data_IF_981990443022
#
_entry.id   IF_981990443022
#
_cell.length_a   1.000
_cell.length_b   1.000
_cell.length_c   1.000
_cell.angle_alpha   90.00
_cell.angle_beta   90.00
_cell.angle_gamma   90.00
#
_symmetry.space_group_name_H-M   'P 1'
#
loop_
_entity.id
_entity.type
_entity.pdbx_description
1 polymer ?
#
# COMPACT_ATOMS: atom_id res chain seq x y z
N UNK A 1 16.42 -40.86 1.89
CA UNK A 1 16.56 -41.26 3.42
C UNK A 1 16.49 -39.50 3.93
N UNK A 2 16.27 -38.27 4.22
CA UNK A 2 16.02 -37.95 5.67
C UNK A 2 16.65 -37.05 5.55
N UNK A 3 17.01 -35.43 5.13
CA UNK A 3 16.15 -34.86 6.36
C UNK A 3 17.09 -33.91 7.21
N UNK A 4 16.96 -32.90 7.75
CA UNK A 4 16.79 -32.05 8.66
C UNK A 4 18.56 -31.14 8.62
N UNK A 5 18.67 -29.79 8.25
CA UNK A 5 18.37 -28.63 8.77
C UNK A 5 19.16 -27.97 10.39
N UNK A 6 20.02 -27.31 9.86
CA UNK A 6 20.25 -26.17 11.44
C UNK A 6 20.35 -24.84 10.33
N UNK A 7 19.73 -24.20 10.45
CA UNK A 7 19.34 -22.75 10.11
C UNK A 7 19.15 -21.99 11.52
N UNK A 8 20.51 -21.21 12.13
CA UNK A 8 20.44 -20.45 13.45
C UNK A 8 19.33 -19.61 13.55
N UNK A 9 18.27 -19.85 14.51
CA UNK A 9 17.04 -18.87 14.06
C UNK A 9 18.37 -17.51 15.17
N UNK A 10 17.22 -16.27 14.57
CA UNK A 10 17.88 -15.01 14.75
C UNK A 10 16.44 -14.03 14.25
N UNK A 11 15.90 -14.09 14.68
CA UNK A 11 15.30 -13.06 14.81
C UNK A 11 15.17 -12.44 16.12
N UNK A 12 15.55 -10.95 16.47
CA UNK A 12 14.66 -10.41 16.25
C UNK A 12 14.76 -8.65 15.49
N UNK A 13 14.27 -8.02 14.54
CA UNK A 13 13.49 -6.88 14.89
C UNK A 13 12.73 -6.54 14.41
N UNK A 14 11.39 -6.69 14.48
CA UNK A 14 10.39 -5.47 13.69
C UNK A 14 11.03 -4.56 13.56
N UNK A 15 11.43 -3.93 12.95
CA UNK A 15 11.89 -2.53 12.30
C UNK A 15 10.35 -2.16 12.39
N UNK A 16 9.66 -1.47 12.55
CA UNK A 16 8.60 -0.38 12.36
C UNK A 16 9.32 0.71 11.75
N UNK A 17 9.22 0.45 10.16
CA UNK A 17 9.39 1.87 9.46
C UNK A 17 9.00 3.20 10.38
N UNK A 18 9.75 4.24 10.73
CA UNK A 18 9.03 5.12 11.58
C UNK A 18 7.85 5.99 10.68
N UNK A 19 6.67 5.65 11.07
CA UNK A 19 5.40 5.87 9.73
C UNK A 19 5.04 6.70 10.32
N UNK A 20 5.23 7.99 10.52
CA UNK A 20 4.49 9.27 10.87
C UNK A 20 3.33 8.89 12.19
N UNK A 21 3.23 7.67 13.00
CA UNK A 21 2.76 7.36 14.06
C UNK A 21 3.26 7.57 15.04
N UNK A 22 4.78 7.90 14.47
CA UNK A 22 5.99 8.26 15.34
C UNK A 22 5.66 9.52 16.71
N UNK A 23 5.40 10.53 15.87
CA UNK A 23 5.16 11.91 15.97
C UNK A 23 3.92 12.59 16.83
N UNK A 24 2.75 11.53 16.18
CA UNK A 24 1.52 11.52 16.90
C UNK A 24 1.24 10.89 18.56
N UNK A 25 2.14 9.56 18.45
CA UNK A 25 2.35 8.38 19.37
C UNK A 25 3.04 8.83 20.22
N UNK A 26 4.23 9.90 19.68
CA UNK A 26 4.98 10.90 20.89
C UNK A 26 4.02 12.14 21.90
N UNK A 27 2.93 12.05 21.55
CA UNK A 27 2.23 12.84 22.05
C UNK A 27 1.34 12.55 22.98
N UNK A 28 1.22 10.71 23.03
CA UNK A 28 0.37 10.10 23.91
C UNK A 28 0.84 10.92 25.22
N UNK A 29 -0.51 11.33 25.81
CA UNK A 29 -0.67 11.72 26.95
C UNK A 29 0.16 12.69 27.73
N UNK A 30 0.49 13.42 26.71
CA UNK A 30 0.63 15.44 26.81
C UNK A 30 -0.90 15.97 26.56
N UNK A 31 -1.28 16.54 27.19
CA UNK A 31 -2.19 17.77 27.46
C UNK A 31 -2.22 18.51 26.66
N UNK A 32 -2.72 18.64 25.38
CA UNK A 32 -2.78 19.95 24.12
C UNK A 32 -4.25 20.38 24.43
N UNK A 33 -4.20 21.68 24.03
CA UNK A 33 -5.35 22.82 23.83
C UNK A 33 -6.19 22.66 22.71
N UNK A 34 -7.79 22.67 22.94
CA UNK A 34 -8.29 22.29 21.55
C UNK A 34 -7.76 22.66 19.99
N UNK A 35 -7.12 23.33 19.76
CA UNK A 35 -6.19 23.89 18.77
C UNK A 35 -4.96 23.15 18.42
N UNK A 36 -4.37 22.74 19.28
CA UNK A 36 -3.13 21.87 19.00
C UNK A 36 -3.89 20.03 17.91
N UNK A 37 -5.06 20.03 19.09
CA UNK A 37 -5.82 18.61 19.21
C UNK A 37 -6.56 18.82 17.71
N UNK A 38 -6.48 19.82 17.02
CA UNK A 38 -7.08 20.00 15.91
C UNK A 38 -5.78 19.93 14.17
N UNK A 39 -4.73 20.38 14.86
CA UNK A 39 -3.68 20.03 13.60
C UNK A 39 -3.01 18.87 13.82
N UNK A 40 -2.99 18.30 15.30
CA UNK A 40 -2.81 16.92 15.11
C UNK A 40 -3.40 15.86 14.26
N UNK A 41 -5.30 16.17 14.44
CA UNK A 41 -5.67 14.97 14.01
C UNK A 41 -5.55 15.82 12.57
N UNK A 42 -6.09 16.88 11.45
CA UNK A 42 -5.21 17.16 10.60
C UNK A 42 -4.12 16.66 9.96
N UNK A 43 -2.65 16.43 10.72
CA UNK A 43 -2.13 15.52 10.54
C UNK A 43 -2.00 14.27 10.85
N UNK A 44 -3.17 13.99 10.94
CA UNK A 44 -3.40 12.45 10.89
C UNK A 44 -3.99 12.14 9.36
N UNK A 45 -5.39 13.44 8.95
CA UNK A 45 -5.42 12.99 7.59
C UNK A 45 -4.44 13.36 6.79
N UNK A 46 -3.10 14.42 6.94
CA UNK A 46 -2.03 14.56 5.97
C UNK A 46 -0.98 13.14 5.85
N UNK A 47 -1.17 12.46 6.98
CA UNK A 47 -0.42 10.92 6.38
C UNK A 47 -1.34 10.19 6.03
N UNK A 48 -2.21 9.89 5.52
CA UNK A 48 -3.04 9.23 4.80
C UNK A 48 -3.24 9.85 3.46
N UNK A 49 -2.95 10.65 3.13
CA UNK A 49 -2.58 11.37 1.81
C UNK A 49 -1.44 11.88 1.70
N UNK A 50 -0.51 11.40 2.12
CA UNK A 50 1.13 10.95 2.14
C UNK A 50 1.25 9.72 1.65
N UNK A 51 0.60 8.68 2.35
CA UNK A 51 1.16 7.54 2.27
C UNK A 51 0.05 7.18 0.75
N UNK A 52 -0.85 7.41 0.35
CA UNK A 52 -1.44 7.58 -1.11
C UNK A 52 -0.55 8.25 -2.00
N UNK A 53 0.07 9.37 -1.81
CA UNK A 53 0.73 9.66 -2.90
C UNK A 53 2.23 9.03 -2.90
N UNK A 54 2.53 8.34 -2.14
CA UNK A 54 4.01 7.34 -2.39
C UNK A 54 3.34 6.31 -3.20
N UNK A 55 2.57 5.80 -2.43
CA UNK A 55 1.75 4.81 -3.22
C UNK A 55 1.30 4.64 -4.43
N UNK A 56 0.97 6.02 -4.85
CA UNK A 56 0.38 6.46 -6.44
C UNK A 56 1.91 7.10 -7.35
N UNK A 57 2.70 7.22 -6.70
CA UNK A 57 4.43 7.28 -7.46
C UNK A 57 4.62 6.05 -7.67
N UNK A 58 4.71 5.09 -6.36
CA UNK A 58 5.26 3.97 -6.63
C UNK A 58 4.33 3.21 -8.24
N UNK A 59 3.21 3.50 -8.30
CA UNK A 59 2.67 2.74 -9.28
C UNK A 59 3.11 3.69 -10.49
N UNK A 60 3.11 4.74 -10.66
CA UNK A 60 3.29 5.74 -11.85
C UNK A 60 4.90 5.09 -12.19
N UNK A 61 5.90 5.41 -11.48
CA UNK A 61 6.77 4.82 -12.01
C UNK A 61 7.36 3.38 -12.65
N UNK A 62 6.15 2.75 -12.06
CA UNK A 62 6.15 1.17 -12.62
C UNK A 62 6.08 1.19 -13.87
N UNK A 63 4.47 1.76 -14.12
CA UNK A 63 3.95 1.89 -15.10
C UNK A 63 4.94 2.64 -16.46
N UNK A 64 5.57 3.50 -16.20
CA UNK A 64 6.79 4.24 -16.97
C UNK A 64 7.37 3.35 -17.12
N UNK A 65 7.94 2.85 -16.15
CA UNK A 65 9.14 1.49 -17.23
C UNK A 65 8.71 0.29 -17.68
N UNK A 66 7.38 -0.21 -17.68
CA UNK A 66 6.64 -1.03 -18.34
C UNK A 66 6.41 -0.03 -19.92
N UNK A 67 5.92 1.25 -20.22
CA UNK A 67 5.17 1.69 -21.11
C UNK A 67 4.00 1.94 -20.96
N UNK A 68 3.31 1.49 -20.04
CA UNK A 68 2.29 1.95 -19.87
C UNK A 68 1.72 2.82 -19.43
N UNK A 69 0.38 3.82 -19.77
CA UNK A 69 -0.27 4.71 -19.25
C UNK A 69 -1.43 4.31 -17.85
N UNK A 70 -0.07 5.19 -16.59
CA UNK A 70 -1.36 5.09 -15.48
C UNK A 70 -2.43 5.71 -15.17
N UNK A 71 -3.18 6.65 -15.84
CA UNK A 71 -4.08 7.32 -15.78
C UNK A 71 -4.28 7.47 -16.83
N UNK A 72 -6.03 6.97 -17.67
CA UNK A 72 -6.96 6.08 -16.86
C UNK A 72 -6.48 4.77 -16.90
N UNK A 73 -5.94 3.66 -16.03
CA UNK A 73 -4.90 2.51 -15.92
C UNK A 73 -5.95 1.65 -16.36
N UNK A 74 -5.48 1.05 -17.47
CA UNK A 74 -6.82 -0.27 -17.69
C UNK A 74 -6.35 -1.38 -16.77
N UNK A 75 -7.29 -2.39 -16.75
CA UNK A 75 -7.28 -3.14 -15.73
C UNK A 75 -6.60 -4.37 -16.28
N UNK A 76 -5.97 -5.02 -17.37
CA UNK A 76 -4.67 -4.75 -17.62
C UNK A 76 -3.13 -4.21 -16.61
N UNK A 77 -3.03 -3.49 -16.87
CA UNK A 77 -1.97 -2.53 -16.02
C UNK A 77 -2.12 -2.77 -14.69
N UNK A 78 -3.42 -2.68 -14.22
CA UNK A 78 -3.33 -3.20 -12.04
C UNK A 78 -3.02 -4.22 -12.42
N UNK A 79 -3.45 -5.28 -13.02
CA UNK A 79 -3.18 -6.64 -12.68
C UNK A 79 -1.55 -7.29 -12.73
N UNK A 80 -1.15 -6.51 -14.14
CA UNK A 80 0.21 -6.85 -14.46
C UNK A 80 1.16 -6.19 -12.88
N UNK A 81 1.11 -4.56 -12.64
CA UNK A 81 1.08 -4.28 -11.26
C UNK A 81 0.98 -5.17 -10.04
N UNK A 82 -0.02 -5.49 -9.35
CA UNK A 82 0.14 -6.90 -8.90
C UNK A 82 0.66 -7.78 -8.76
N UNK A 83 0.71 -8.66 -9.91
CA UNK A 83 1.70 -9.79 -10.00
C UNK A 83 2.71 -9.60 -10.06
N UNK A 84 3.14 -7.91 -10.60
CA UNK A 84 4.69 -7.89 -10.45
C UNK A 84 5.37 -8.09 -8.92
N UNK A 85 4.15 -7.42 -8.42
CA UNK A 85 4.56 -7.17 -6.63
C UNK A 85 4.44 -8.52 -6.17
N UNK A 86 3.70 -8.60 -6.23
CA UNK A 86 3.63 -10.65 -5.64
C UNK A 86 4.68 -11.68 -6.24
N UNK A 87 4.88 -11.56 -7.29
CA UNK A 87 6.67 -12.16 -7.50
C UNK A 87 7.71 -11.55 -7.04
N UNK A 88 7.94 -10.21 -6.74
CA UNK A 88 8.89 -9.90 -5.90
C UNK A 88 8.44 -9.85 -3.66
N UNK A 89 7.33 -10.56 -3.52
CA UNK A 89 7.23 -10.77 -2.50
C UNK A 89 6.21 -9.71 -1.07
N UNK A 90 5.61 -9.08 -1.96
CA UNK A 90 4.94 -7.86 -1.78
C UNK A 90 4.03 -8.41 -0.90
N UNK A 91 3.90 -7.83 0.54
CA UNK A 91 2.64 -7.93 1.37
C UNK A 91 1.40 -8.03 1.21
N UNK A 92 -0.01 -8.69 1.04
CA UNK A 92 -1.11 -8.45 0.69
C UNK A 92 -1.63 -7.23 1.84
N UNK A 93 -1.50 -6.65 2.79
CA UNK A 93 -1.47 -5.67 3.20
C UNK A 93 -0.52 -4.16 2.34
N UNK A 94 0.51 -4.64 1.48
CA UNK A 94 0.75 -3.41 0.70
C UNK A 94 0.25 -3.04 -0.59
N UNK A 95 -0.14 -4.76 -1.23
CA UNK A 95 -0.70 -4.50 -2.50
C UNK A 95 -1.85 -4.15 -2.38
N UNK A 96 -3.02 -4.28 -1.07
CA UNK A 96 -4.33 -3.67 -0.66
C UNK A 96 -4.07 -2.29 -0.41
N UNK A 97 -3.18 -1.27 -0.07
CA UNK A 97 -2.75 0.17 -0.23
C UNK A 97 -2.65 0.57 -1.46
N UNK A 98 -1.92 0.04 -1.75
CA UNK A 98 -1.99 0.64 -3.40
C UNK A 98 -2.60 0.80 -4.17
N UNK A 99 -3.75 -0.64 -4.25
CA UNK A 99 -5.45 -0.85 -5.15
C UNK A 99 -5.51 0.51 -4.14
N UNK A 100 -5.54 1.11 -3.13
CA UNK A 100 -6.95 1.72 -2.71
C UNK A 100 -5.78 3.56 -3.17
N UNK A 101 -4.59 3.40 -3.15
CA UNK A 101 -3.95 4.91 -3.80
C UNK A 101 -4.50 5.00 -5.22
N UNK A 102 -4.53 3.73 -6.14
CA UNK A 102 -5.06 4.02 -7.43
C UNK A 102 -6.54 4.37 -7.63
N UNK A 103 -7.14 3.64 -6.96
CA UNK A 103 -8.44 4.47 -7.09
C UNK A 103 -8.90 5.65 -6.15
N UNK A 104 -8.10 5.97 -5.31
CA UNK A 104 -8.32 7.67 -4.79
C UNK A 104 -7.41 8.46 -5.81
N UNK A 105 -6.84 8.10 -6.71
CA UNK A 105 -5.97 8.74 -7.75
C UNK A 105 -7.55 8.91 -9.23
N UNK A 106 -7.87 8.13 -8.98
CA UNK A 106 -8.82 8.03 -10.44
C UNK A 106 -10.12 8.74 -10.11
N UNK A 107 -10.47 8.42 -8.49
CA UNK A 107 -11.98 9.54 -7.92
C UNK A 107 -11.19 10.96 -7.40
N UNK A 108 -10.35 11.59 -7.79
CA UNK A 108 -9.89 12.98 -7.72
C UNK A 108 -10.01 13.43 -9.14
N UNK A 109 -10.13 12.63 -10.24
CA UNK A 109 -10.30 13.03 -11.32
C UNK A 109 -11.67 13.12 -12.14
N UNK A 110 -12.79 12.34 -11.12
CA UNK A 110 -13.61 11.68 -11.92
C UNK A 110 -13.84 10.08 -12.90
N UNK A 111 -12.56 9.73 -12.76
CA UNK A 111 -12.54 8.72 -13.86
C UNK A 111 -13.22 7.55 -12.79
N UNK A 112 -13.64 6.31 -13.75
CA UNK A 112 -14.19 5.13 -13.16
C UNK A 112 -13.21 4.49 -12.55
N UNK A 113 -13.48 3.60 -11.36
CA UNK A 113 -13.04 3.23 -10.05
C UNK A 113 -12.32 2.10 -11.19
N UNK A 114 -10.94 1.50 -10.92
CA UNK A 114 -10.47 0.57 -12.16
C UNK A 114 -10.78 -1.04 -11.45
N UNK A 115 -10.45 -0.66 -10.25
CA UNK A 115 -10.53 -1.67 -9.01
C UNK A 115 -11.45 -2.65 -9.02
N UNK A 116 -13.02 -1.98 -9.33
CA UNK A 116 -13.81 -2.63 -9.71
C UNK A 116 -14.18 -3.85 -10.64
N UNK A 117 -13.00 -3.71 -11.53
CA UNK A 117 -13.05 -4.53 -13.05
C UNK A 117 -13.06 -5.97 -12.72
N UNK A 118 -13.98 -6.74 -13.51
CA UNK A 118 -14.02 -8.12 -13.07
C UNK A 118 -12.34 -9.14 -12.82
N UNK A 119 -11.70 -8.21 -13.70
CA UNK A 119 -10.07 -8.80 -13.99
C UNK A 119 -9.67 -8.70 -12.96
N UNK A 120 -9.71 -7.48 -12.19
CA UNK A 120 -8.74 -7.13 -11.07
C UNK A 120 -9.34 -7.64 -9.89
N UNK A 121 -10.88 -7.83 -9.98
CA UNK A 121 -11.46 -8.21 -8.48
C UNK A 121 -10.41 -10.16 -8.47
N UNK A 122 -10.84 -10.45 -10.00
CA UNK A 122 -10.64 -12.31 -9.56
C UNK A 122 -9.06 -12.27 -9.79
N UNK A 123 -7.66 -12.05 -10.43
CA UNK A 123 -6.13 -11.78 -10.26
C UNK A 123 -6.12 -11.34 -8.59
N UNK A 124 -6.66 -10.32 -7.99
CA UNK A 124 -6.31 -9.67 -6.91
C UNK A 124 -7.14 -10.90 -6.02
N UNK A 125 -8.13 -11.40 -5.90
CA UNK A 125 -8.62 -13.05 -5.08
C UNK A 125 -7.48 -13.71 -5.17
N UNK A 126 -7.23 -14.34 -6.52
CA UNK A 126 -5.75 -15.24 -6.28
C UNK A 126 -4.97 -14.92 -5.45
N UNK A 127 -4.32 -13.59 -5.45
CA UNK A 127 -3.25 -13.58 -4.82
C UNK A 127 -3.55 -13.63 -3.22
N UNK A 128 -4.34 -12.84 -2.64
CA UNK A 128 -4.40 -12.92 -1.66
C UNK A 128 -4.73 -14.69 -1.27
N UNK A 129 -5.07 -15.30 -1.74
CA UNK A 129 -5.12 -17.05 -1.33
C UNK A 129 -3.80 -17.41 -1.58
N UNK A 130 -3.41 -16.90 -2.16
CA UNK A 130 -1.55 -17.43 -2.43
C UNK A 130 -0.80 -16.81 -1.41
N UNK A 131 -0.80 -16.07 -0.91
CA UNK A 131 -0.34 -15.71 -0.60
C UNK A 131 -0.56 -14.16 0.95
N UNK A 132 -2.00 -14.45 1.53
CA UNK A 132 -2.32 -14.07 2.49
C UNK A 132 -2.82 -15.04 3.53
N UNK A 133 -1.97 -16.30 4.33
CA UNK A 133 -1.16 -17.10 5.33
C UNK A 133 -0.14 -16.80 6.22
#
# INVERSE_FOLDING_TARGET
>A
MTASADHPAGAPARTASPGAGDAVTLLQGIPLSPEEAAYVEAARAANTLRGYRFDWAEFTAWCTRAGLEPLPAAPATITGYLTALAGRGARVGTMSRRLSAIKFAHQLRDLPDPTRNARVVAVWEGIRRTHGA
#
